data_IF_511741545618
#
_entry.id   IF_511741545618
#
_cell.length_a   1.000
_cell.length_b   1.000
_cell.length_c   1.000
_cell.angle_alpha   90.00
_cell.angle_beta   90.00
_cell.angle_gamma   90.00
#
_symmetry.space_group_name_H-M   'P 1'
#
loop_
_entity.id
_entity.type
_entity.pdbx_description
1 polymer ?
#
# COMPACT_ATOMS: atom_id res chain seq x y z
N UNK A 1 -11.07 15.61 -5.87
CA UNK A 1 -10.49 16.44 -6.76
C UNK A 1 -11.96 16.85 -7.90
N UNK A 2 -12.62 17.95 -8.35
CA UNK A 2 -13.37 18.52 -9.10
C UNK A 2 -13.01 19.29 -10.40
N UNK A 3 -13.59 18.58 -11.72
CA UNK A 3 -13.14 19.20 -12.87
C UNK A 3 -14.40 19.83 -13.48
N UNK A 4 -13.89 21.41 -14.05
CA UNK A 4 -14.62 21.51 -14.91
C UNK A 4 -14.70 21.40 -16.38
N UNK A 5 -15.35 21.30 -16.97
CA UNK A 5 -14.91 20.91 -18.23
C UNK A 5 -15.40 22.52 -19.49
N UNK A 6 -14.92 22.77 -20.28
CA UNK A 6 -15.32 23.42 -21.41
C UNK A 6 -16.46 22.95 -22.14
N UNK A 7 -16.62 22.17 -22.18
CA UNK A 7 -18.24 21.88 -23.24
C UNK A 7 -18.30 20.13 -22.43
N UNK A 8 -19.20 19.26 -22.92
CA UNK A 8 -19.87 18.20 -22.74
C UNK A 8 -19.56 16.93 -23.82
N UNK A 9 -18.53 17.53 -24.62
CA UNK A 9 -17.85 16.53 -25.58
C UNK A 9 -17.26 15.17 -24.58
N UNK A 10 -17.07 14.23 -25.47
CA UNK A 10 -16.19 13.09 -24.26
C UNK A 10 -14.84 13.16 -23.91
N UNK A 11 -13.81 14.02 -24.82
CA UNK A 11 -12.43 14.86 -24.32
C UNK A 11 -13.18 16.13 -24.41
N UNK A 12 -13.07 17.07 -23.47
CA UNK A 12 -12.61 18.17 -23.28
C UNK A 12 -11.80 19.21 -23.14
N UNK A 13 -11.23 19.71 -23.13
CA UNK A 13 -10.45 21.00 -21.95
C UNK A 13 -11.47 21.56 -20.64
N UNK A 14 -10.22 21.22 -19.81
CA UNK A 14 -10.66 21.51 -18.96
C UNK A 14 -10.28 23.41 -18.14
N UNK A 15 -11.73 23.76 -18.11
CA UNK A 15 -11.69 25.10 -17.35
C UNK A 15 -11.42 25.45 -16.28
N UNK A 16 -11.40 24.84 -15.12
CA UNK A 16 -10.66 24.56 -13.88
C UNK A 16 -10.46 23.27 -13.13
N UNK A 17 -9.92 23.02 -12.69
CA UNK A 17 -9.36 21.47 -11.39
C UNK A 17 -9.00 22.39 -10.32
N UNK A 18 -9.93 21.74 -9.47
CA UNK A 18 -9.96 22.03 -7.78
C UNK A 18 -9.71 21.26 -6.61
N UNK A 19 -8.79 20.35 -6.42
CA UNK A 19 -8.69 19.61 -5.16
C UNK A 19 -9.01 19.97 -4.11
N UNK A 20 -9.58 19.01 -3.37
CA UNK A 20 -10.94 19.28 -1.59
C UNK A 20 -10.90 20.39 -1.66
N UNK A 21 -11.99 21.23 -2.30
CA UNK A 21 -12.67 22.25 -2.07
C UNK A 21 -13.39 22.37 -0.93
N UNK A 22 -13.85 23.45 -0.07
CA UNK A 22 -14.81 23.62 0.32
C UNK A 22 -15.74 23.21 0.39
N UNK A 23 -16.57 23.03 1.06
CA UNK A 23 -18.06 22.37 0.86
C UNK A 23 -19.02 23.25 0.26
N UNK A 24 -18.66 24.52 0.20
CA UNK A 24 -19.88 25.40 -0.56
C UNK A 24 -18.92 25.27 -1.96
N UNK A 25 -18.20 25.64 -2.22
CA UNK A 25 -17.17 25.50 -3.55
C UNK A 25 -17.37 24.13 -4.24
N UNK A 26 -17.75 23.02 -2.88
CA UNK A 26 -17.97 21.66 -3.67
C UNK A 26 -18.97 21.43 -4.71
N UNK A 27 -20.51 22.31 -3.51
CA UNK A 27 -21.82 21.97 -4.08
C UNK A 27 -22.15 23.07 -5.43
N UNK A 28 -21.08 23.82 -5.67
CA UNK A 28 -21.07 25.50 -6.84
C UNK A 28 -20.94 24.67 -7.38
N UNK A 29 -19.49 23.44 -7.98
CA UNK A 29 -19.23 23.00 -8.98
C UNK A 29 -19.95 21.72 -9.05
N UNK A 30 -20.61 21.17 -8.56
CA UNK A 30 -21.51 19.66 -8.56
C UNK A 30 -22.73 20.34 -9.30
N UNK A 31 -23.26 21.29 -8.89
CA UNK A 31 -24.37 22.95 -9.81
C UNK A 31 -23.83 22.79 -11.61
N UNK A 32 -22.70 22.96 -11.43
CA UNK A 32 -22.14 23.06 -12.73
C UNK A 32 -21.82 22.01 -13.62
N UNK A 33 -22.47 20.82 -13.30
CA UNK A 33 -21.82 19.63 -13.81
C UNK A 33 -20.85 19.32 -13.78
N UNK A 34 -19.87 19.65 -12.82
CA UNK A 34 -18.20 19.02 -12.60
C UNK A 34 -18.01 17.41 -12.27
N UNK A 35 -16.82 17.42 -13.36
CA UNK A 35 -16.76 16.04 -13.22
C UNK A 35 -15.83 15.63 -11.65
N UNK A 36 -15.70 14.08 -11.41
CA UNK A 36 -14.81 13.83 -10.33
C UNK A 36 -13.69 13.28 -10.92
N UNK A 37 -12.31 14.13 -10.39
CA UNK A 37 -11.08 13.71 -10.73
C UNK A 37 -11.08 11.57 -10.45
N UNK A 38 -10.40 11.10 -10.97
CA UNK A 38 -10.04 9.85 -10.79
C UNK A 38 -8.71 9.39 -10.29
N UNK A 39 -8.03 10.75 -10.44
CA UNK A 39 -6.55 10.49 -9.91
C UNK A 39 -5.98 9.40 -11.47
N UNK A 40 -6.29 9.56 -12.49
CA UNK A 40 -5.97 8.60 -13.66
C UNK A 40 -5.80 9.73 -14.34
N UNK A 41 -4.13 9.55 -14.62
CA UNK A 41 -3.11 10.72 -16.15
C UNK A 41 -2.57 10.06 -16.47
N UNK A 42 -2.89 10.45 -18.09
CA UNK A 42 -1.77 10.28 -18.94
C UNK A 42 -0.93 11.36 -19.81
N UNK A 43 0.02 11.13 -19.46
CA UNK A 43 1.02 12.84 -19.82
C UNK A 43 2.14 12.01 -21.05
N UNK A 44 2.97 12.81 -21.39
CA UNK A 44 4.63 12.83 -22.04
C UNK A 44 5.56 12.70 -21.16
N UNK A 45 6.32 11.70 -21.29
CA UNK A 45 7.25 11.28 -20.11
C UNK A 45 8.21 12.91 -19.51
N UNK A 46 8.47 13.40 -21.14
CA UNK A 46 9.35 14.56 -21.14
C UNK A 46 8.74 15.83 -20.70
N UNK A 47 7.18 15.52 -20.70
CA UNK A 47 6.58 17.07 -20.06
C UNK A 47 6.90 16.67 -17.93
N UNK A 48 6.85 15.69 -17.87
CA UNK A 48 7.04 15.51 -16.60
C UNK A 48 7.96 15.78 -15.56
N UNK A 49 9.12 14.96 -16.73
CA UNK A 49 10.78 15.06 -16.55
C UNK A 49 10.97 16.96 -16.34
N UNK A 50 10.37 17.83 -17.07
CA UNK A 50 10.51 18.60 -17.01
C UNK A 50 9.89 19.71 -15.90
N UNK A 51 8.78 19.13 -15.75
CA UNK A 51 8.36 19.73 -14.48
C UNK A 51 8.83 19.28 -13.35
N UNK A 52 9.10 18.47 -12.83
CA UNK A 52 10.50 18.09 -11.88
C UNK A 52 11.33 18.98 -11.63
N UNK A 53 12.65 18.83 -13.36
CA UNK A 53 13.34 19.88 -13.06
C UNK A 53 12.89 21.21 -12.75
N UNK A 54 11.90 21.87 -13.12
CA UNK A 54 11.51 23.15 -12.78
C UNK A 54 10.97 23.16 -11.36
N UNK A 55 10.78 22.20 -10.69
CA UNK A 55 10.72 22.35 -9.19
C UNK A 55 12.15 22.00 -7.84
N UNK A 56 13.04 21.10 -8.27
CA UNK A 56 14.27 20.43 -8.12
C UNK A 56 15.38 19.94 -9.25
N UNK A 57 16.64 20.87 -8.93
CA UNK A 57 17.73 20.10 -9.75
C UNK A 57 18.16 19.53 -9.25
N UNK A 58 18.25 17.93 -10.21
CA UNK A 58 18.81 16.92 -10.53
C UNK A 58 19.40 16.37 -11.83
N UNK A 59 20.65 15.17 -11.26
CA UNK A 59 21.41 14.61 -12.79
C UNK A 59 20.59 13.44 -13.47
N UNK A 60 20.12 12.72 -12.10
CA UNK A 60 19.98 11.24 -12.58
C UNK A 60 18.93 11.02 -10.86
N UNK A 61 18.46 9.94 -11.41
CA UNK A 61 17.90 9.33 -9.95
C UNK A 61 18.50 9.26 -8.01
N UNK A 62 19.35 9.14 -8.67
CA UNK A 62 20.65 8.83 -7.34
C UNK A 62 20.69 9.97 -6.56
N UNK A 63 21.09 11.05 -7.70
CA UNK A 63 21.07 12.51 -7.09
C UNK A 63 19.70 12.74 -6.57
N UNK A 64 18.82 13.09 -7.14
CA UNK A 64 17.03 12.76 -6.28
C UNK A 64 16.89 11.97 -5.40
N UNK A 65 17.55 10.74 -5.36
CA UNK A 65 17.15 10.00 -4.19
C UNK A 65 17.50 10.61 -3.08
N UNK A 66 18.81 11.35 -3.26
CA UNK A 66 19.92 11.98 -1.77
C UNK A 66 19.51 13.35 -1.44
N UNK A 67 18.21 13.80 -2.57
CA UNK A 67 17.40 15.19 -2.24
C UNK A 67 16.58 14.63 -1.78
N UNK A 68 15.43 13.60 -1.65
CA UNK A 68 14.26 13.63 -1.40
C UNK A 68 14.18 13.94 -0.02
N UNK A 69 14.50 14.24 0.82
CA UNK A 69 14.19 14.95 2.00
C UNK A 69 14.15 15.92 2.25
N UNK A 70 14.20 16.75 0.85
CA UNK A 70 14.47 18.13 0.87
C UNK A 70 13.19 18.79 0.03
N UNK A 71 12.26 17.71 -0.45
CA UNK A 71 11.09 17.88 -1.10
C UNK A 71 10.21 18.38 -0.37
N UNK A 72 9.35 19.22 -0.69
CA UNK A 72 7.93 19.65 0.03
C UNK A 72 6.90 18.46 -0.17
N UNK A 73 6.25 18.39 0.68
CA UNK A 73 5.48 17.02 1.29
C UNK A 73 4.17 17.81 0.31
N UNK A 74 4.05 17.12 -0.95
CA UNK A 74 2.45 17.73 -1.67
C UNK A 74 2.17 16.95 -2.86
N UNK A 75 0.72 16.79 -3.26
CA UNK A 75 0.07 16.02 -3.80
C UNK A 75 0.64 16.40 -5.50
N UNK A 76 0.10 15.55 -6.00
CA UNK A 76 0.77 15.20 -7.49
C UNK A 76 -0.33 16.32 -8.10
N UNK A 77 -1.70 16.51 -7.85
CA UNK A 77 -2.89 17.17 -8.31
C UNK A 77 -2.95 18.55 -7.68
N UNK A 78 -1.81 19.27 -6.32
CA UNK A 78 -1.81 20.58 -5.75
C UNK A 78 -0.79 20.91 -6.43
N UNK A 79 0.62 20.20 -6.69
CA UNK A 79 1.84 20.26 -7.46
C UNK A 79 2.07 20.64 -8.90
N UNK A 80 1.33 20.17 -9.73
CA UNK A 80 1.23 20.29 -11.39
C UNK A 80 -0.44 20.31 -11.34
N UNK A 81 -1.66 19.45 -11.07
CA UNK A 81 -2.59 19.37 -11.83
C UNK A 81 -3.46 20.60 -11.74
N UNK A 82 -3.39 21.67 -10.00
CA UNK A 82 -4.12 22.66 -10.29
C UNK A 82 -3.61 23.74 -10.63
N UNK A 83 -2.12 23.89 -10.75
CA UNK A 83 -1.49 25.01 -11.37
C UNK A 83 -1.63 24.53 -13.75
N UNK A 84 -1.95 24.06 -14.01
CA UNK A 84 -1.73 22.97 -15.01
C UNK A 84 -2.39 23.85 -15.97
N UNK A 85 -2.56 24.85 -17.25
CA UNK A 85 -3.71 25.53 -17.73
C UNK A 85 -3.77 24.48 -19.38
N UNK A 86 -3.00 23.61 -19.60
CA UNK A 86 -3.12 22.86 -20.77
C UNK A 86 -3.91 21.51 -20.49
N UNK A 87 -4.38 20.88 -20.00
CA UNK A 87 -5.37 19.80 -19.08
C UNK A 87 -6.66 19.23 -20.48
N UNK A 88 -6.68 18.16 -20.64
CA UNK A 88 -7.92 17.75 -21.33
C UNK A 88 -8.18 16.78 -20.24
N UNK A 89 -9.57 16.24 -19.92
CA UNK A 89 -10.39 15.58 -19.31
C UNK A 89 -11.05 14.75 -19.89
N UNK A 90 -11.31 13.35 -20.28
CA UNK A 90 -11.78 12.48 -21.02
C UNK A 90 -12.48 11.68 -19.98
N UNK A 91 -13.77 11.90 -20.28
CA UNK A 91 -15.03 11.71 -19.58
C UNK A 91 -15.28 9.83 -19.62
N UNK A 92 -15.90 9.39 -18.38
CA UNK A 92 -15.86 8.65 -18.04
C UNK A 92 -17.21 8.07 -17.20
N UNK A 93 -18.09 7.22 -17.77
CA UNK A 93 -19.08 6.87 -17.38
C UNK A 93 -19.31 5.39 -16.60
N UNK A 94 -18.69 4.45 -16.93
CA UNK A 94 -18.58 3.48 -16.01
C UNK A 94 -18.52 3.33 -14.68
N UNK A 95 -18.79 2.26 -14.14
CA UNK A 95 -18.30 2.21 -12.19
C UNK A 95 -16.98 2.40 -12.11
N UNK A 96 -16.73 3.07 -11.18
CA UNK A 96 -15.40 3.70 -10.61
C UNK A 96 -15.81 3.83 -9.43
N UNK A 97 -14.92 3.34 -8.23
CA UNK A 97 -15.06 3.72 -7.27
C UNK A 97 -13.58 3.69 -6.40
N UNK A 98 -13.51 4.84 -5.13
CA UNK A 98 -12.32 4.57 -4.64
C UNK A 98 -12.47 3.66 -3.44
N UNK A 99 -11.36 2.60 -3.30
CA UNK A 99 -11.50 1.68 -2.07
C UNK A 99 -10.54 2.25 -1.11
N UNK A 100 -9.91 2.82 -0.33
CA UNK A 100 -9.06 3.87 -0.03
C UNK A 100 -9.44 3.71 1.50
N UNK A 101 -10.98 3.27 1.62
CA UNK A 101 -11.26 2.84 3.04
C UNK A 101 -11.74 1.75 3.59
N UNK A 102 -11.66 1.15 4.38
CA UNK A 102 -12.79 -0.06 4.81
C UNK A 102 -14.13 -0.11 4.42
N UNK A 103 -14.84 1.01 4.62
CA UNK A 103 -15.70 0.99 4.97
C UNK A 103 -16.12 0.53 2.82
N UNK A 104 -15.72 2.03 2.36
CA UNK A 104 -15.76 1.82 0.83
C UNK A 104 -15.61 0.11 -0.05
N UNK A 105 -14.51 -0.58 0.79
CA UNK A 105 -14.23 -1.64 0.59
C UNK A 105 -15.12 -3.15 0.40
N UNK A 106 -15.91 -2.65 1.51
CA UNK A 106 -16.58 -3.46 2.04
C UNK A 106 -17.80 -3.13 1.44
N UNK A 107 -18.31 -1.96 0.56
CA UNK A 107 -19.42 -1.89 -0.27
C UNK A 107 -19.18 -2.72 -1.87
N UNK A 108 -17.85 -3.11 -1.58
CA UNK A 108 -17.78 -3.60 -3.18
C UNK A 108 -17.09 -4.94 -2.85
N UNK A 109 -17.07 -5.81 -1.69
CA UNK A 109 -17.17 -7.05 -1.33
C UNK A 109 -18.04 -7.79 -2.29
N UNK A 110 -17.73 -9.02 -2.97
CA UNK A 110 -19.04 -9.80 -3.33
C UNK A 110 -19.47 -10.93 -1.99
N UNK A 111 -18.94 -11.13 -0.87
CA UNK A 111 -18.74 -12.13 0.19
C UNK A 111 -18.70 -11.46 0.78
N UNK A 112 -19.74 -11.02 2.17
CA UNK A 112 -19.62 -10.68 3.72
C UNK A 112 -18.29 -10.84 4.28
N UNK A 113 -17.52 -11.91 3.86
CA UNK A 113 -16.22 -12.63 4.86
C UNK A 113 -15.53 -13.26 3.33
N UNK A 114 -14.19 -12.37 3.89
CA UNK A 114 -13.33 -13.28 2.97
C UNK A 114 -12.10 -13.76 4.08
N UNK A 115 -11.80 -15.25 3.76
CA UNK A 115 -10.92 -15.85 4.44
C UNK A 115 -11.82 -16.82 5.52
N UNK A 116 -10.71 -17.59 6.64
CA UNK A 116 -11.76 -18.41 7.63
C UNK A 116 -12.43 -17.27 9.13
N UNK A 117 -13.59 -17.08 8.46
CA UNK A 117 -14.85 -16.04 9.61
C UNK A 117 -16.11 -17.17 9.00
N UNK A 118 -16.84 -16.61 10.21
CA UNK A 118 -18.01 -17.21 10.30
C UNK A 118 -18.59 -16.09 10.93
N UNK A 119 -19.99 -15.85 10.79
CA UNK A 119 -20.92 -14.77 11.07
C UNK A 119 -22.28 -15.33 11.30
N UNK A 120 -22.76 -15.28 12.95
CA UNK A 120 -23.95 -15.84 13.35
C UNK A 120 -25.20 -15.00 12.17
N UNK A 121 -26.18 -15.53 12.30
CA UNK A 121 -27.42 -14.93 11.40
C UNK A 121 -28.18 -13.72 12.57
N UNK A 122 -27.21 -13.30 13.63
CA UNK A 122 -27.70 -12.13 13.92
C UNK A 122 -27.01 -10.80 13.93
N UNK A 123 -25.69 -11.03 13.12
CA UNK A 123 -25.26 -10.40 12.34
C UNK A 123 -25.67 -9.73 11.48
N UNK A 124 -25.56 -8.06 11.60
CA UNK A 124 -26.35 -7.29 10.27
C UNK A 124 -25.31 -6.69 9.54
N UNK A 125 -24.97 -6.30 8.44
CA UNK A 125 -24.19 -5.33 7.68
C UNK A 125 -22.78 -5.38 8.05
N UNK A 126 -22.30 -6.49 8.75
CA UNK A 126 -20.97 -6.59 8.84
C UNK A 126 -20.05 -7.55 7.91
N UNK A 127 -18.69 -7.02 7.68
CA UNK A 127 -17.81 -7.79 7.06
C UNK A 127 -16.81 -8.02 7.60
N UNK A 128 -16.16 -9.43 7.36
CA UNK A 128 -14.98 -9.56 8.18
C UNK A 128 -14.01 -10.04 6.85
N UNK A 129 -12.88 -9.06 6.99
CA UNK A 129 -11.44 -9.52 6.49
C UNK A 129 -10.38 -10.56 7.07
N UNK A 130 -10.18 -12.05 6.94
CA UNK A 130 -9.23 -12.36 7.73
C UNK A 130 -8.16 -12.89 7.03
N UNK A 131 -6.98 -12.68 7.45
CA UNK A 131 -5.99 -13.04 6.21
C UNK A 131 -5.02 -13.95 7.14
N UNK A 132 -5.71 -14.10 8.39
CA UNK A 132 -4.66 -15.14 9.36
C UNK A 132 -5.23 -16.57 9.58
N UNK A 133 -4.62 -17.67 9.79
CA UNK A 133 -4.53 -18.85 9.84
C UNK A 133 -5.80 -19.32 10.91
N UNK A 134 -6.04 -18.32 11.92
CA UNK A 134 -6.83 -18.52 13.00
C UNK A 134 -8.40 -18.40 12.39
N UNK A 135 -9.89 -18.79 12.89
CA UNK A 135 -10.46 -18.49 12.92
C UNK A 135 -11.59 -17.55 13.43
N UNK A 136 -12.23 -16.43 12.77
CA UNK A 136 -13.48 -15.72 13.35
C UNK A 136 -13.87 -15.81 13.84
N UNK A 137 -14.81 -15.74 14.45
CA UNK A 137 -16.01 -16.05 14.90
C UNK A 137 -16.79 -14.46 15.31
N UNK A 138 -17.91 -14.04 14.50
CA UNK A 138 -19.17 -12.70 15.06
C UNK A 138 -20.18 -13.41 15.53
N UNK A 139 -20.76 -12.66 16.36
CA UNK A 139 -22.07 -12.86 17.16
C UNK A 139 -22.44 -11.41 17.04
N UNK A 140 -23.92 -11.66 16.67
CA UNK A 140 -24.30 -10.13 17.09
C UNK A 140 -24.37 -8.82 16.84
N UNK A 141 -22.89 -8.89 15.96
CA UNK A 141 -22.05 -7.18 15.72
C UNK A 141 -22.97 -7.00 14.10
N UNK A 142 -23.06 -5.66 14.14
CA UNK A 142 -24.05 -4.68 13.37
C UNK A 142 -23.14 -3.38 13.06
N UNK A 143 -23.46 -3.04 11.57
CA UNK A 143 -22.46 -2.40 11.04
C UNK A 143 -21.27 -2.05 11.50
N UNK A 144 -20.45 -3.24 11.22
CA UNK A 144 -18.81 -3.48 11.91
C UNK A 144 -17.91 -3.96 10.11
N UNK A 145 -16.91 -3.37 10.57
CA UNK A 145 -15.77 -4.13 9.97
C UNK A 145 -14.80 -4.47 10.76
N UNK A 146 -14.14 -5.91 10.46
CA UNK A 146 -13.53 -6.68 11.04
C UNK A 146 -12.38 -7.25 10.11
N UNK A 147 -10.83 -6.53 10.43
CA UNK A 147 -9.69 -6.93 9.28
C UNK A 147 -8.58 -7.31 10.19
N UNK A 148 -8.24 -8.74 9.84
CA UNK A 148 -7.38 -9.11 10.53
C UNK A 148 -5.90 -9.46 9.55
N UNK A 149 -4.54 -9.11 10.26
CA UNK A 149 -3.68 -9.61 8.97
C UNK A 149 -2.79 -9.90 10.24
N UNK A 150 -1.43 -9.97 9.32
CA UNK A 150 -0.30 -10.33 10.67
C UNK A 150 0.29 -8.88 11.10
N UNK A 151 -0.13 -8.13 10.62
CA UNK A 151 0.14 -6.65 11.22
C UNK A 151 -0.41 -6.44 12.51
N UNK A 152 -1.47 -6.44 12.01
CA UNK A 152 -3.54 -6.25 13.73
C UNK A 152 -3.84 -6.63 13.15
N UNK A 153 -5.08 -6.40 13.97
CA UNK A 153 -6.31 -6.55 13.98
C UNK A 153 -7.59 -5.16 14.18
N UNK A 154 -8.02 -4.76 13.09
CA UNK A 154 -9.04 -3.72 13.37
C UNK A 154 -9.99 -4.42 13.28
N UNK A 155 -11.43 -3.79 14.74
CA UNK A 155 -12.81 -3.82 15.12
C UNK A 155 -13.42 -2.70 14.95
N UNK A 156 -13.90 -1.89 14.16
CA UNK A 156 -14.36 -0.93 13.96
C UNK A 156 -16.05 -0.70 13.29
N UNK A 157 -16.49 0.42 13.72
CA UNK A 157 -17.70 0.50 13.19
C UNK A 157 -17.53 0.87 11.36
N UNK A 158 -18.42 0.52 10.49
CA UNK A 158 -17.83 0.80 9.28
C UNK A 158 -17.99 2.81 8.57
N UNK A 159 -18.53 3.63 9.38
CA UNK A 159 -18.36 4.69 9.09
C UNK A 159 -17.37 5.21 9.96
N UNK A 160 -16.84 4.99 11.19
CA UNK A 160 -15.50 5.10 11.70
C UNK A 160 -14.20 4.90 11.19
N UNK A 161 -14.36 3.29 10.51
CA UNK A 161 -13.21 2.92 9.56
C UNK A 161 -12.43 3.96 8.99
N UNK A 162 -13.26 4.90 8.39
CA UNK A 162 -12.61 5.96 7.31
C UNK A 162 -12.13 6.82 7.84
N UNK A 163 -11.99 7.15 9.49
CA UNK A 163 -10.92 7.64 10.34
C UNK A 163 -9.73 7.36 11.06
N UNK A 164 -9.59 5.93 10.66
CA UNK A 164 -7.98 5.43 11.89
C UNK A 164 -7.36 5.80 11.61
N UNK A 165 -6.60 6.60 10.14
CA UNK A 165 -5.68 7.04 10.19
C UNK A 165 -4.80 7.80 10.73
N UNK A 166 -4.77 8.58 11.79
CA UNK A 166 -4.56 9.11 13.55
C UNK A 166 -4.31 8.55 14.33
N UNK A 167 -5.05 7.04 14.13
CA UNK A 167 -4.90 6.46 15.15
C UNK A 167 -3.95 5.37 15.22
N UNK A 168 -3.58 4.48 14.14
CA UNK A 168 -3.00 3.53 13.29
C UNK A 168 -1.49 4.12 13.27
N UNK A 169 -1.16 5.63 12.62
CA UNK A 169 -0.13 6.44 13.61
C UNK A 169 0.59 6.06 14.51
N UNK A 170 -0.03 6.06 15.60
CA UNK A 170 0.44 5.83 16.90
C UNK A 170 1.05 4.39 17.94
N UNK A 171 0.38 3.44 16.48
CA UNK A 171 0.96 2.18 16.40
C UNK A 171 1.99 2.23 15.74
N UNK A 172 3.25 1.33 16.81
CA UNK A 172 4.92 1.08 16.53
C UNK A 172 4.78 -0.34 16.65
N UNK A 173 4.29 -0.65 15.74
CA UNK A 173 4.60 -2.38 15.22
C UNK A 173 5.93 -2.22 14.31
N UNK A 174 6.77 -3.46 13.89
CA UNK A 174 7.32 -3.83 13.05
C UNK A 174 6.57 -4.44 12.21
N UNK A 175 6.81 -4.40 10.41
CA UNK A 175 5.78 -5.22 9.59
C UNK A 175 5.79 -6.72 9.53
N UNK A 176 4.45 -7.31 10.24
CA UNK A 176 4.87 -8.97 10.56
C UNK A 176 5.04 -9.27 9.26
N UNK A 177 4.26 -9.02 7.96
CA UNK A 177 4.30 -9.40 7.01
C UNK A 177 4.70 -8.70 5.60
N UNK A 178 5.65 -9.33 4.62
CA UNK A 178 5.91 -8.19 3.09
C UNK A 178 5.87 -8.88 2.54
N UNK A 179 5.62 -8.39 1.14
CA UNK A 179 5.61 -9.14 -0.26
C UNK A 179 7.26 -8.20 -0.47
N UNK A 180 8.07 -9.06 -1.54
CA UNK A 180 9.51 -8.77 -2.35
C UNK A 180 9.35 -8.88 -3.81
N UNK A 181 10.04 -8.26 -4.56
CA UNK A 181 10.31 -9.00 -5.93
C UNK A 181 10.45 -10.45 -5.70
N UNK A 182 11.76 -10.73 -4.80
CA UNK A 182 12.24 -12.30 -5.11
C UNK A 182 10.71 -12.76 -3.69
N UNK A 183 10.17 -12.89 -3.30
CA UNK A 183 9.18 -13.75 -2.64
C UNK A 183 8.65 -13.05 -1.38
N UNK A 184 8.69 -13.46 -0.03
CA UNK A 184 7.66 -12.72 1.10
C UNK A 184 8.28 -13.33 2.72
N UNK A 185 8.42 -12.19 3.57
CA UNK A 185 8.68 -12.53 4.83
C UNK A 185 7.37 -12.65 5.40
N UNK A 186 7.17 -13.34 6.55
CA UNK A 186 6.27 -13.57 7.42
C UNK A 186 7.06 -13.64 9.15
N UNK A 187 6.93 -12.87 10.14
CA UNK A 187 7.16 -12.82 11.46
C UNK A 187 6.57 -13.39 12.28
N UNK A 188 7.10 -14.90 12.48
CA UNK A 188 6.24 -15.79 13.09
C UNK A 188 6.18 -15.68 14.69
N UNK A 189 7.13 -15.26 15.13
CA UNK A 189 7.35 -14.88 17.17
C UNK A 189 8.05 -13.87 17.12
N UNK A 190 7.97 -12.81 17.86
CA UNK A 190 9.02 -11.79 18.31
C UNK A 190 9.31 -11.75 19.60
N UNK A 191 10.15 -12.11 20.99
CA UNK A 191 10.86 -12.11 21.44
C UNK A 191 11.93 -11.00 22.14
N UNK A 192 11.86 -10.67 23.56
CA UNK A 192 12.81 -9.93 23.94
C UNK A 192 14.46 -10.44 23.56
N UNK A 193 14.88 -9.82 22.01
CA UNK A 193 16.16 -10.37 22.04
C UNK A 193 16.42 -11.38 21.12
N UNK A 194 15.02 -11.73 20.13
CA UNK A 194 15.37 -12.83 19.63
C UNK A 194 13.73 -12.64 18.07
N UNK A 195 13.74 -13.07 17.34
CA UNK A 195 12.76 -12.73 16.22
C UNK A 195 12.95 -14.19 15.52
N UNK A 196 12.12 -14.63 14.86
CA UNK A 196 11.49 -15.91 14.30
C UNK A 196 10.69 -15.40 12.62
N UNK A 197 11.23 -15.78 11.41
CA UNK A 197 10.97 -15.27 10.57
C UNK A 197 10.88 -16.54 9.40
N UNK A 198 9.86 -16.76 8.77
CA UNK A 198 9.79 -17.46 7.79
C UNK A 198 9.74 -16.18 6.68
N UNK A 199 10.73 -16.82 5.87
CA UNK A 199 10.61 -16.50 4.26
C UNK A 199 10.70 -17.67 3.35
N UNK A 200 9.68 -16.80 1.87
CA UNK A 200 9.70 -17.90 0.71
C UNK A 200 9.70 -17.13 0.02
N UNK A 201 10.92 -17.68 -1.08
CA UNK A 201 11.92 -17.40 -1.96
C UNK A 201 10.54 -17.99 -3.38
N UNK A 202 10.86 -17.39 -4.63
CA UNK A 202 10.49 -17.94 -6.26
C UNK A 202 11.45 -18.76 -6.35
N UNK A 203 11.21 -19.52 -7.03
CA UNK A 203 12.70 -20.08 -8.06
C UNK A 203 13.65 -19.08 -8.92
N UNK A 204 14.41 -19.16 -8.62
CA UNK A 204 15.31 -18.23 -9.40
C UNK A 204 15.68 -16.79 -9.06
N UNK A 205 14.74 -16.48 -7.73
CA UNK A 205 14.86 -15.08 -7.18
C UNK A 205 16.13 -15.27 -6.00
N UNK A 206 16.31 -13.88 -5.60
CA UNK A 206 17.39 -13.97 -4.44
C UNK A 206 17.09 -12.82 -3.34
N UNK A 207 17.40 -13.11 -2.08
CA UNK A 207 17.56 -11.63 -0.98
C UNK A 207 18.90 -10.57 -1.53
N UNK A 208 18.77 -9.47 -1.32
CA UNK A 208 19.89 -8.64 -1.33
C UNK A 208 20.46 -8.59 -0.63
N UNK A 209 21.93 -8.98 -1.56
CA UNK A 209 23.16 -9.24 -0.49
C UNK A 209 23.36 -7.95 0.82
N UNK A 210 23.58 -8.15 1.97
CA UNK A 210 23.30 -7.26 3.02
C UNK A 210 23.97 -8.20 4.26
N UNK A 211 24.19 -7.02 5.54
CA UNK A 211 24.48 -7.70 6.88
C UNK A 211 24.10 -6.85 7.65
N UNK A 212 23.81 -8.01 9.33
CA UNK A 212 23.32 -6.76 10.14
C UNK A 212 24.76 -6.56 11.22
N UNK A 213 24.38 -5.64 12.06
CA UNK A 213 25.88 -5.09 12.37
C UNK A 213 25.92 -6.07 14.53
N UNK A 214 24.14 -6.03 14.46
CA UNK A 214 23.71 -6.90 15.95
C UNK A 214 23.37 -7.41 16.26
N UNK A 215 23.00 -8.41 14.82
CA UNK A 215 22.26 -9.33 14.81
C UNK A 215 23.01 -10.94 14.02
N UNK A 216 22.96 -12.04 14.64
CA UNK A 216 23.35 -12.78 14.13
C UNK A 216 22.06 -13.67 13.80
N UNK A 217 21.97 -14.67 12.46
CA UNK A 217 20.75 -15.50 12.20
C UNK A 217 21.04 -16.73 12.26
N UNK A 218 20.02 -17.81 12.56
CA UNK A 218 20.17 -19.23 11.98
C UNK A 218 19.11 -19.24 11.29
N UNK A 219 19.59 -19.61 9.84
CA UNK A 219 18.29 -20.17 8.77
C UNK A 219 18.60 -21.69 8.76
N UNK A 220 17.46 -22.08 9.26
CA UNK A 220 16.94 -23.54 8.72
C UNK A 220 16.35 -23.99 7.06
N UNK A 221 16.27 -24.46 6.34
CA UNK A 221 15.58 -24.57 5.25
C UNK A 221 14.75 -25.60 5.66
N UNK A 222 13.62 -25.28 5.42
CA UNK A 222 12.04 -25.75 6.01
C UNK A 222 11.64 -26.45 4.32
N UNK A 223 12.15 -25.88 3.38
CA UNK A 223 11.64 -26.91 2.23
C UNK A 223 12.05 -26.24 0.99
N UNK A 224 12.53 -27.12 0.05
CA UNK A 224 12.96 -26.81 -1.23
C UNK A 224 14.61 -27.03 -1.03
N UNK A 225 15.27 -26.16 -2.05
CA UNK A 225 16.97 -25.92 -1.97
C UNK A 225 17.41 -24.41 -2.32
N UNK A 226 18.06 -23.93 -1.74
CA UNK A 226 18.72 -22.27 -1.85
C UNK A 226 20.10 -22.74 -2.37
N UNK A 227 20.65 -21.36 -3.05
CA UNK A 227 21.91 -21.29 -2.78
C UNK A 227 22.59 -20.48 -1.35
N UNK A 228 23.24 -20.35 -0.38
CA UNK A 228 23.39 -19.47 0.37
C UNK A 228 25.11 -19.07 -0.15
N UNK A 229 25.07 -17.83 0.41
CA UNK A 229 26.29 -16.94 0.11
C UNK A 229 26.68 -16.41 1.32
N UNK A 230 27.94 -16.55 2.14
CA UNK A 230 28.26 -15.96 3.36
C UNK A 230 29.52 -15.51 3.34
N UNK A 231 29.85 -14.24 3.45
CA UNK A 231 31.12 -13.16 2.98
C UNK A 231 31.72 -14.16 1.58
N UNK A 232 31.12 -14.11 0.63
CA UNK A 232 31.43 -14.53 -1.02
C UNK A 232 31.79 -16.03 -0.57
N UNK A 233 31.23 -17.01 0.27
CA UNK A 233 31.25 -18.44 -0.02
C UNK A 233 29.96 -18.85 0.06
N UNK A 234 29.65 -19.96 -1.22
CA UNK A 234 28.83 -20.21 -1.65
C UNK A 234 28.48 -21.92 -1.26
N UNK A 235 27.21 -22.11 -0.78
CA UNK A 235 26.83 -22.90 -0.14
C UNK A 235 25.58 -23.91 -0.62
N UNK A 236 25.43 -24.41 -1.06
CA UNK A 236 23.85 -24.98 -1.39
C UNK A 236 23.16 -25.77 -0.25
N UNK A 237 22.36 -25.22 0.36
CA UNK A 237 21.40 -25.91 1.36
C UNK A 237 20.09 -26.71 0.59
N UNK A 238 20.13 -27.36 1.46
CA UNK A 238 18.67 -28.35 0.72
C UNK A 238 17.71 -28.46 2.13
N UNK A 239 16.51 -28.91 2.47
CA UNK A 239 15.37 -29.39 3.68
C UNK A 239 15.77 -29.98 4.55
N UNK A 240 15.83 -29.46 5.72
CA UNK A 240 16.75 -29.81 6.46
C UNK A 240 18.08 -29.10 7.08
N UNK A 241 18.92 -28.65 6.21
CA UNK A 241 20.06 -28.22 6.24
C UNK A 241 19.92 -26.33 7.31
N UNK A 242 20.77 -26.60 8.26
CA UNK A 242 21.37 -25.35 9.44
C UNK A 242 22.30 -24.51 8.82
N UNK A 243 22.33 -23.20 8.60
CA UNK A 243 23.72 -22.50 8.74
C UNK A 243 23.23 -21.33 9.92
N UNK A 244 24.33 -20.86 10.24
CA UNK A 244 24.14 -19.61 11.17
C UNK A 244 25.79 -18.63 10.92
N UNK A 245 24.82 -17.55 10.71
CA UNK A 245 25.53 -16.32 10.13
C UNK A 245 25.83 -15.50 11.21
N UNK A 246 27.19 -15.02 11.00
CA UNK A 246 27.45 -13.88 12.33
C UNK A 246 26.96 -12.51 12.37
N UNK A 247 27.33 -12.14 13.26
CA UNK A 247 26.58 -10.52 13.26
C UNK A 247 27.86 -9.87 12.04
N UNK A 248 27.69 -8.91 11.43
CA UNK A 248 28.78 -8.39 10.66
C UNK A 248 29.22 -8.99 9.30
N UNK A 249 28.54 -10.13 9.32
CA UNK A 249 28.51 -11.23 7.89
C UNK A 249 28.39 -10.96 6.94
N UNK A 250 28.48 -10.56 5.69
CA UNK A 250 27.87 -10.02 4.51
C UNK A 250 26.65 -11.57 3.93
N UNK A 251 25.76 -11.25 3.50
CA UNK A 251 24.88 -12.76 3.35
C UNK A 251 23.44 -12.44 2.58
N UNK A 252 23.13 -13.20 1.71
CA UNK A 252 22.37 -13.40 0.84
C UNK A 252 21.93 -15.09 0.78
#
# INVERSE_FOLDING_TARGET
GYIIPENSENVSKVKEFKEKPDMETAKKYLAQSALWNAGIFAFKLGYLLGKAHSMIDFEDYRDLFNKYDTLTKISFDYAVVEKESSIQVLRYSGDWKDVGTWNMMSEVMADKTKGKAVLDETCENTNVVNELNIPILCMGCKDMIIAASGDGILISDKERSGYMKPYVEKIETEAMYAEKSGGSYTVIDVQPGSMTVKVSMRAGEHMTYHMHNYREEVWTVVSGRCKAIVDGMEQVLRTGDVITIAAGCKHT
#
